data_IF_085925653905
#
_entry.id   IF_085925653905
#
_cell.length_a   1.000
_cell.length_b   1.000
_cell.length_c   1.000
_cell.angle_alpha   90.00
_cell.angle_beta   90.00
_cell.angle_gamma   90.00
#
_symmetry.space_group_name_H-M   'P 1'
#
loop_
_entity.id
_entity.type
_entity.pdbx_description
1 polymer ?
#
# COMPACT_ATOMS: atom_id res chain seq x y z
N UNK A 1 4.33 -2.05 4.97
CA UNK A 1 3.52 -3.06 5.37
C UNK A 1 2.45 -2.63 5.89
N UNK A 2 2.14 -2.18 6.94
CA UNK A 2 0.61 -1.94 7.96
C UNK A 2 -0.20 -1.59 6.93
N UNK A 3 0.43 -0.28 6.25
CA UNK A 3 -0.84 0.10 5.08
C UNK A 3 -1.04 -1.01 3.73
N UNK A 4 -0.17 -1.32 4.01
CA UNK A 4 -0.53 -2.73 2.23
C UNK A 4 -1.75 -4.02 3.09
N UNK A 5 -1.02 -4.22 4.63
CA UNK A 5 -2.46 -5.32 4.91
C UNK A 5 -3.61 -4.67 5.34
N UNK A 6 -3.71 -3.40 5.73
CA UNK A 6 -4.91 -2.38 5.98
C UNK A 6 -5.42 -2.52 4.18
N UNK A 7 -4.93 -1.80 3.31
CA UNK A 7 -5.61 -1.58 1.61
C UNK A 7 -5.77 -2.72 1.17
N UNK A 8 -4.92 -4.46 1.48
CA UNK A 8 -5.65 -5.82 1.13
C UNK A 8 -6.80 -5.74 1.49
N UNK A 9 -7.10 -5.60 2.78
CA UNK A 9 -8.19 -5.93 3.94
C UNK A 9 -9.59 -4.91 3.24
N UNK A 10 -9.45 -4.09 3.04
CA UNK A 10 -10.46 -2.44 2.90
C UNK A 10 -10.85 -3.02 1.70
N UNK A 11 -10.09 -3.20 0.28
CA UNK A 11 -10.27 -3.43 -0.79
C UNK A 11 -11.16 -4.39 -0.95
N UNK A 12 -10.66 -6.00 -1.10
CA UNK A 12 -11.02 -7.00 -0.89
C UNK A 12 -12.69 -7.11 -0.21
N UNK A 13 -13.25 -6.44 0.93
CA UNK A 13 -14.16 -6.28 1.72
C UNK A 13 -15.36 -5.33 0.95
N UNK A 14 -14.59 -4.30 0.37
CA UNK A 14 -15.34 -3.37 0.20
C UNK A 14 -15.37 -2.90 -1.37
N UNK A 15 -14.20 -3.21 -2.13
CA UNK A 15 -14.00 -2.42 -3.86
C UNK A 15 -13.30 -1.19 -3.13
N UNK A 16 -13.01 -0.85 -2.36
CA UNK A 16 -12.67 0.74 -1.62
C UNK A 16 -11.39 0.95 -0.96
N UNK A 17 -10.15 2.09 -2.42
CA UNK A 17 -8.96 1.92 -1.86
C UNK A 17 -8.51 2.90 -0.44
N UNK A 18 -7.82 2.37 0.68
CA UNK A 18 -7.14 3.31 1.38
C UNK A 18 -6.68 3.89 1.19
N UNK A 19 -5.37 4.20 0.15
CA UNK A 19 -4.53 4.80 -0.30
C UNK A 19 -4.77 4.94 -2.14
N UNK A 20 -4.90 5.94 -2.79
CA UNK A 20 -5.07 6.27 -4.13
C UNK A 20 -3.49 6.22 -4.75
N UNK A 21 -3.13 4.93 -4.79
CA UNK A 21 -1.60 4.73 -4.89
C UNK A 21 -0.51 3.28 -5.84
N UNK A 22 -0.09 3.44 -6.48
CA UNK A 22 0.12 2.01 -6.88
C UNK A 22 1.43 1.29 -5.85
N UNK A 23 0.87 -0.03 -5.61
CA UNK A 23 1.42 -1.04 -4.88
C UNK A 23 2.76 -1.73 -6.24
N UNK A 24 3.87 -1.97 -5.82
CA UNK A 24 4.70 -2.19 -6.09
C UNK A 24 5.36 -3.43 -5.33
N UNK A 25 5.60 -4.73 -6.17
CA UNK A 25 6.15 -5.90 -5.44
C UNK A 25 7.50 -5.57 -5.35
N UNK A 26 8.21 -5.60 -4.22
CA UNK A 26 9.43 -5.42 -4.34
C UNK A 26 10.11 -6.47 -2.97
N UNK A 27 11.41 -6.22 -3.45
CA UNK A 27 11.96 -7.38 -2.23
C UNK A 27 11.68 -7.63 -1.39
N UNK A 28 11.88 -6.73 -0.17
CA UNK A 28 10.89 -6.84 1.17
C UNK A 28 9.67 -6.81 1.25
N UNK A 29 8.29 -6.94 0.03
CA UNK A 29 7.11 -7.05 0.27
C UNK A 29 6.61 -5.99 -0.75
N UNK A 30 4.98 -5.80 -0.76
CA UNK A 30 4.42 -4.81 -1.09
C UNK A 30 4.91 -2.94 -0.81
N UNK A 31 5.29 -2.33 -1.52
CA UNK A 31 5.12 -0.54 -1.75
C UNK A 31 4.73 0.03 -1.99
N UNK A 32 3.46 1.18 -1.52
CA UNK A 32 3.31 1.85 -2.17
C UNK A 32 3.78 3.29 -2.90
N UNK A 33 4.06 3.35 -4.45
CA UNK A 33 5.33 3.57 -5.03
C UNK A 33 5.09 5.08 -4.32
N UNK A 34 4.03 6.30 -4.24
CA UNK A 34 4.45 7.74 -4.22
C UNK A 34 4.39 7.85 -2.70
N UNK A 35 4.39 6.72 -1.85
CA UNK A 35 4.59 6.71 -0.60
C UNK A 35 6.06 6.84 -0.30
N UNK A 36 6.42 5.74 -1.01
CA UNK A 36 7.94 5.39 -0.96
C UNK A 36 8.41 6.11 -1.65
N UNK A 37 8.49 6.97 -2.79
CA UNK A 37 9.50 8.53 -3.39
C UNK A 37 9.04 9.12 -2.81
N UNK A 38 8.11 9.43 -1.89
CA UNK A 38 7.72 10.72 -0.42
C UNK A 38 9.02 10.86 0.36
N UNK A 39 8.71 9.74 1.25
CA UNK A 39 10.07 9.24 1.99
C UNK A 39 11.26 9.52 1.11
N UNK A 40 11.75 9.07 0.13
CA UNK A 40 13.22 9.40 -0.21
C UNK A 40 13.45 10.76 -0.54
N UNK A 41 12.54 11.80 -1.44
CA UNK A 41 12.46 12.56 -1.58
C UNK A 41 12.64 13.66 0.22
N UNK A 42 12.04 13.34 1.35
CA UNK A 42 11.93 14.05 2.74
C UNK A 42 13.39 13.65 3.11
N UNK A 43 13.79 12.91 2.63
CA UNK A 43 15.62 12.05 3.33
C UNK A 43 16.83 12.72 1.96
N UNK A 44 16.17 13.24 1.26
CA UNK A 44 17.05 13.92 0.06
C UNK A 44 17.61 13.03 -0.62
N UNK A 45 17.33 11.48 -0.94
CA UNK A 45 17.37 10.93 -1.87
C UNK A 45 16.26 10.47 -2.99
N UNK A 46 15.68 11.35 -2.93
CA UNK A 46 14.86 11.36 -3.90
C UNK A 46 14.68 12.47 -4.75
N UNK A 47 14.19 12.12 -6.23
CA UNK A 47 14.21 13.43 -6.94
C UNK A 47 12.85 13.37 -7.75
N UNK A 48 11.54 12.61 -7.52
CA UNK A 48 10.35 12.70 -7.65
C UNK A 48 9.43 13.80 -7.15
N UNK A 49 9.37 14.86 -7.96
CA UNK A 49 8.77 16.78 -7.72
C UNK A 49 7.43 15.95 -7.77
N UNK A 50 6.61 15.15 -8.31
CA UNK A 50 5.31 14.81 -8.26
C UNK A 50 4.40 14.67 -7.05
N UNK A 51 5.61 13.75 -5.64
CA UNK A 51 4.96 13.55 -4.60
C UNK A 51 5.71 14.56 -3.81
N UNK A 52 6.19 15.82 -3.99
CA UNK A 52 6.60 17.19 -3.02
C UNK A 52 5.58 17.34 -1.98
N UNK A 53 4.29 17.49 -2.22
CA UNK A 53 3.16 17.86 -1.14
C UNK A 53 3.07 16.62 0.17
N UNK A 54 3.45 15.44 -0.72
CA UNK A 54 3.75 14.35 0.00
C UNK A 54 4.60 14.72 1.24
N UNK A 55 5.73 14.69 0.37
CA UNK A 55 7.02 14.75 1.05
C UNK A 55 7.00 15.92 1.78
N UNK A 56 6.67 17.27 2.17
CA UNK A 56 6.48 18.25 2.44
C UNK A 56 5.30 17.82 4.02
N UNK A 57 4.55 17.19 3.64
CA UNK A 57 3.71 16.84 5.12
C UNK A 57 4.19 16.26 6.02
N UNK A 58 5.33 14.98 5.66
CA UNK A 58 6.11 14.32 6.46
C UNK A 58 7.27 14.81 7.36
N UNK A 59 7.18 14.57 8.76
CA UNK A 59 8.34 14.86 9.58
C UNK A 59 9.47 13.79 10.01
N UNK A 60 10.88 13.84 9.43
CA UNK A 60 11.53 13.12 9.80
C UNK A 60 11.45 13.48 11.44
N UNK A 61 12.01 11.89 11.49
CA UNK A 61 12.44 11.16 13.10
C UNK A 61 13.78 11.97 13.66
N UNK A 62 14.47 11.91 12.94
CA UNK A 62 15.79 12.52 13.23
C UNK A 62 16.81 11.08 13.57
N UNK A 63 18.20 11.02 13.63
CA UNK A 63 18.82 10.33 13.66
C UNK A 63 19.46 9.60 12.84
N UNK A 64 21.02 8.86 13.03
CA UNK A 64 21.89 8.70 11.80
C UNK A 64 21.33 7.44 10.88
N UNK A 65 20.26 6.67 11.50
CA UNK A 65 19.59 5.58 11.01
C UNK A 65 18.71 5.50 10.46
N UNK A 66 18.05 7.24 10.93
CA UNK A 66 16.14 7.43 10.37
C UNK A 66 15.93 7.96 9.31
N UNK A 67 16.95 7.51 7.93
CA UNK A 67 16.61 8.18 7.04
C UNK A 67 14.99 7.60 5.99
N UNK A 68 14.11 7.14 6.89
CA UNK A 68 13.16 5.96 6.66
C UNK A 68 11.73 6.12 7.52
N UNK A 69 12.06 6.93 9.49
CA UNK A 69 11.25 7.12 9.78
C UNK A 69 10.54 8.61 10.12
N UNK A 70 9.18 8.68 10.34
CA UNK A 70 8.51 9.97 10.54
C UNK A 70 8.07 9.94 11.97
N UNK A 71 8.15 11.07 12.60
CA UNK A 71 7.31 10.98 13.68
C UNK A 71 6.00 11.46 13.49
N UNK A 72 5.05 11.27 14.32
CA UNK A 72 3.74 12.07 14.70
C UNK A 72 4.21 13.37 14.42
N UNK A 73 3.31 14.26 13.57
CA UNK A 73 3.21 15.84 13.79
C UNK A 73 2.17 16.18 14.65
N UNK A 74 0.72 16.29 14.34
CA UNK A 74 -0.49 16.66 14.97
C UNK A 74 -1.26 15.07 15.09
N UNK A 75 -2.48 15.66 15.45
CA UNK A 75 -3.18 14.35 16.05
C UNK A 75 -3.85 14.21 14.46
N UNK A 76 -4.24 12.99 13.70
CA UNK A 76 -4.83 12.56 12.56
C UNK A 76 -6.35 13.22 12.86
N UNK A 77 -6.88 13.41 11.64
CA UNK A 77 -7.93 14.31 11.14
C UNK A 77 -8.97 13.06 10.54
N UNK A 78 -9.96 12.74 11.94
CA UNK A 78 -10.44 11.14 11.28
C UNK A 78 -11.86 11.82 10.40
N UNK A 79 -12.04 12.97 10.34
CA UNK A 79 -13.33 13.32 9.62
C UNK A 79 -13.29 12.94 8.15
N UNK A 80 -11.61 12.73 7.79
CA UNK A 80 -10.78 13.03 6.56
C UNK A 80 -11.06 11.54 6.13
N UNK A 81 -11.38 10.42 7.32
CA UNK A 81 -11.25 8.99 6.80
C UNK A 81 -12.75 8.49 7.15
N UNK A 82 -13.39 7.43 6.49
CA UNK A 82 -14.62 7.07 6.45
C UNK A 82 -14.11 6.08 7.45
N UNK A 83 -15.41 5.06 7.92
CA UNK A 83 -15.25 4.58 9.18
C UNK A 83 -14.65 3.09 9.24
N UNK A 84 -14.95 2.39 7.66
CA UNK A 84 -14.73 1.43 7.03
C UNK A 84 -13.01 1.30 7.29
N UNK A 85 -12.43 2.32 6.70
CA UNK A 85 -11.04 2.99 6.64
C UNK A 85 -9.97 2.98 8.10
N UNK A 86 -10.60 3.44 8.99
CA UNK A 86 -10.77 3.71 10.17
C UNK A 86 -10.56 2.28 10.90
N UNK A 87 -11.48 1.40 10.49
CA UNK A 87 -11.37 -0.28 11.16
C UNK A 87 -10.21 -1.11 10.65
N UNK A 88 -10.29 -0.49 9.01
CA UNK A 88 -8.93 -1.42 8.62
C UNK A 88 -8.17 -1.01 8.99
N UNK A 89 -7.21 0.15 9.19
CA UNK A 89 -6.26 0.91 9.78
C UNK A 89 -5.89 0.10 11.29
N UNK A 90 -6.81 0.41 11.91
CA UNK A 90 -6.91 0.02 13.30
C UNK A 90 -6.70 -1.70 13.44
N UNK A 91 -7.21 -2.21 12.96
CA UNK A 91 -6.97 -3.06 12.38
C UNK A 91 -5.68 -4.49 12.42
N UNK A 92 -5.43 -3.53 11.10
CA UNK A 92 -4.11 -4.01 10.82
C UNK A 92 -3.19 -3.29 11.80
N UNK A 93 -2.83 -2.25 12.40
CA UNK A 93 -2.22 -1.61 13.39
C UNK A 93 -2.05 -3.04 14.43
N UNK A 94 -3.57 -3.28 15.58
CA UNK A 94 -3.83 -3.70 16.17
C UNK A 94 -2.68 -5.24 16.12
N UNK A 95 -3.09 -5.97 15.08
CA UNK A 95 -2.55 -7.41 14.31
C UNK A 95 -1.22 -7.26 14.43
N UNK A 96 -0.58 -5.82 14.16
CA UNK A 96 0.86 -6.44 12.96
C UNK A 96 2.28 -5.35 14.04
N UNK A 97 1.60 -4.65 14.37
CA UNK A 97 2.47 -3.21 15.04
C UNK A 97 3.50 -4.09 16.27
N UNK A 98 3.42 -5.24 16.54
CA UNK A 98 4.21 -5.79 17.67
C UNK A 98 5.31 -6.87 16.79
N UNK A 99 5.02 -7.06 15.71
CA UNK A 99 5.79 -7.68 14.97
C UNK A 99 7.15 -7.32 14.68
N UNK A 100 8.13 -8.43 13.88
CA UNK A 100 9.48 -7.91 13.56
C UNK A 100 9.43 -7.74 11.98
N UNK A 101 10.24 -6.93 11.57
CA UNK A 101 10.27 -6.79 10.47
C UNK A 101 10.63 -8.01 9.38
N UNK A 102 11.57 -8.99 9.70
CA UNK A 102 11.29 -9.93 9.31
C UNK A 102 9.80 -10.84 9.08
N UNK A 103 9.30 -11.02 10.12
CA UNK A 103 8.06 -11.67 10.06
C UNK A 103 6.88 -10.91 9.64
N UNK A 104 6.89 -9.34 9.35
CA UNK A 104 6.36 -8.41 8.43
C UNK A 104 6.62 -8.45 6.53
N UNK A 105 7.66 -8.63 6.89
CA UNK A 105 8.18 -8.85 5.33
C UNK A 105 7.67 -10.11 4.85
N UNK A 106 7.62 -11.21 5.14
CA UNK A 106 7.47 -12.52 4.81
C UNK A 106 5.78 -12.95 5.00
N UNK A 107 5.19 -12.55 5.42
CA UNK A 107 3.58 -12.33 5.90
C UNK A 107 3.07 -11.36 4.44
N UNK A 108 4.00 -10.61 3.94
CA UNK A 108 3.55 -9.35 2.84
C UNK A 108 4.23 -10.16 2.10
N UNK A 109 4.61 -11.39 1.54
CA UNK A 109 4.62 -11.72 0.63
C UNK A 109 3.74 -13.18 0.22
N UNK A 110 2.13 -12.23 -0.03
CA UNK A 110 1.50 -12.83 -0.22
C UNK A 110 0.67 -13.37 -1.21
N UNK A 111 -0.24 -14.03 -2.02
CA UNK A 111 -0.14 -14.85 -3.77
C UNK A 111 -0.12 -13.20 -4.51
N UNK A 112 -0.81 -11.45 -4.28
CA UNK A 112 -0.27 -10.80 -4.96
C UNK A 112 1.10 -10.33 -5.68
N UNK A 113 1.49 -10.43 -4.29
CA UNK A 113 2.71 -10.11 -4.24
C UNK A 113 3.47 -11.36 -5.24
N UNK A 114 3.64 -12.36 -4.88
CA UNK A 114 4.33 -13.94 -5.71
C UNK A 114 3.81 -12.93 -7.45
N UNK A 115 2.58 -12.84 -7.36
CA UNK A 115 1.58 -12.94 -9.11
C UNK A 115 2.85 -11.72 -9.78
N UNK A 116 3.11 -10.94 -8.99
CA UNK A 116 4.14 -9.71 -9.59
C UNK A 116 4.99 -10.35 -9.60
N UNK A 117 5.63 -10.64 -8.19
CA UNK A 117 7.58 -10.28 -8.67
C UNK A 117 7.88 -11.54 -9.24
N UNK A 118 7.16 -13.02 -9.34
CA UNK A 118 7.61 -13.41 -10.36
C UNK A 118 7.32 -13.24 -11.82
N UNK A 119 7.11 -12.44 -12.41
CA UNK A 119 6.27 -12.10 -13.06
C UNK A 119 7.88 -11.21 -14.47
N UNK A 120 7.78 -10.35 -13.01
CA UNK A 120 8.85 -8.92 -12.77
C UNK A 120 9.07 -8.22 -11.63
N UNK A 121 10.55 -8.57 -10.72
CA UNK A 121 10.85 -7.65 -9.91
C UNK A 121 10.55 -6.31 -10.02
N UNK A 122 10.34 -5.50 -8.93
CA UNK A 122 9.00 -4.26 -8.67
C UNK A 122 8.69 -4.41 -9.83
N UNK A 123 7.32 -5.53 -9.92
CA UNK A 123 6.62 -5.06 -11.06
C UNK A 123 5.09 -4.42 -10.06
N UNK A 124 3.94 -3.87 -10.65
CA UNK A 124 3.04 -3.31 -10.22
C UNK A 124 2.08 -4.40 -9.97
N UNK A 125 1.27 -4.67 -8.54
CA UNK A 125 0.96 -5.83 -7.83
C UNK A 125 -0.90 -4.96 -8.53
N UNK A 126 -1.42 -6.07 -9.26
CA UNK A 126 -2.95 -5.64 -9.90
C UNK A 126 -4.02 -5.30 -8.50
N UNK A 127 -5.09 -4.64 -9.18
CA UNK A 127 -6.47 -4.70 -7.73
C UNK A 127 -6.63 -5.75 -7.97
N UNK A 128 -7.11 -6.92 -8.80
CA UNK A 128 -7.16 -8.21 -9.33
C UNK A 128 -6.46 -9.04 -8.11
N UNK A 129 -5.51 -9.04 -8.01
CA UNK A 129 -4.97 -9.84 -7.56
C UNK A 129 -4.64 -9.11 -5.67
N UNK A 130 -4.52 -8.26 -5.75
CA UNK A 130 -4.73 -7.44 -4.48
C UNK A 130 -5.70 -8.19 -3.84
N UNK A 131 -7.05 -7.94 -4.51
CA UNK A 131 -8.38 -8.48 -4.12
C UNK A 131 -8.19 -9.87 -3.94
N UNK A 132 -8.02 -10.80 -4.40
CA UNK A 132 -7.74 -12.00 -4.79
C UNK A 132 -6.82 -12.37 -2.70
N UNK A 133 -5.70 -11.39 -2.43
CA UNK A 133 -5.50 -11.76 -1.59
C UNK A 133 -5.90 -11.83 -0.36
N UNK A 134 -6.90 -10.85 -0.58
CA UNK A 134 -7.30 -10.70 0.40
C UNK A 134 -9.00 -11.21 1.03
N UNK A 135 -9.05 -12.35 0.45
CA UNK A 135 -10.77 -13.49 0.46
C UNK A 135 -11.32 -12.26 -0.05
N UNK A 136 -11.44 -11.85 -1.24
CA UNK A 136 -12.92 -11.49 -1.93
C UNK A 136 -14.04 -12.09 -2.34
N UNK A 137 -14.82 -11.75 -2.76
CA UNK A 137 -16.34 -12.98 -3.05
C UNK A 137 -15.64 -13.20 -4.37
N UNK A 138 -16.48 -14.33 -4.86
CA UNK A 138 -16.26 -14.21 -6.31
C UNK A 138 -16.86 -13.33 -6.92
N UNK A 139 -18.22 -12.78 -6.88
CA UNK A 139 -18.93 -12.00 -7.37
C UNK A 139 -17.71 -10.93 -7.66
N UNK A 140 -17.71 -10.48 -6.38
CA UNK A 140 -16.29 -9.09 -6.83
C UNK A 140 -14.97 -9.31 -7.72
N UNK A 141 -14.55 -10.69 -7.36
CA UNK A 141 -13.28 -10.85 -8.43
C UNK A 141 -13.90 -10.78 -9.83
N UNK A 142 -14.89 -11.53 -10.15
CA UNK A 142 -15.73 -11.46 -11.75
C UNK A 142 -15.76 -10.04 -12.03
N UNK A 143 -16.81 -9.21 -11.87
CA UNK A 143 -16.59 -7.58 -12.39
C UNK A 143 -15.54 -7.00 -12.21
N UNK A 144 -14.76 -7.41 -11.39
CA UNK A 144 -12.73 -6.40 -11.56
C UNK A 144 -12.05 -7.42 -12.63
N UNK A 145 -11.98 -8.26 -12.99
CA UNK A 145 -12.18 -9.12 -14.36
C UNK A 145 -12.54 -8.69 -15.42
N UNK A 146 -13.64 -8.03 -15.50
CA UNK A 146 -14.54 -7.72 -16.44
C UNK A 146 -14.21 -6.26 -16.74
N UNK A 147 -13.82 -5.43 -15.60
CA UNK A 147 -13.26 -4.18 -15.58
C UNK A 147 -11.75 -4.15 -16.59
N UNK A 148 -10.94 -5.20 -15.60
CA UNK A 148 -9.79 -5.31 -16.72
C UNK A 148 -10.09 -5.60 -18.10
N UNK A 149 -10.50 -6.56 -18.42
CA UNK A 149 -11.04 -6.50 -20.15
C UNK A 149 -11.78 -5.55 -20.84
N UNK A 150 -12.34 -4.80 -20.16
CA UNK A 150 -12.63 -3.23 -20.86
C UNK A 150 -11.49 -2.32 -20.81
N UNK A 151 -10.69 -1.87 -19.88
CA UNK A 151 -9.87 -0.96 -19.95
C UNK A 151 -9.15 -1.43 -21.14
N UNK A 152 -8.10 -2.77 -21.15
CA UNK A 152 -7.37 -3.28 -22.35
C UNK A 152 -8.07 -2.75 -23.56
N UNK A 153 -9.29 -2.87 -24.16
CA UNK A 153 -10.17 -2.80 -25.34
C UNK A 153 -10.05 -1.15 -25.66
N UNK A 154 -10.30 -0.14 -24.32
CA UNK A 154 -10.61 0.87 -24.70
C UNK A 154 -9.21 1.71 -24.77
N UNK A 155 -7.59 0.95 -24.56
CA UNK A 155 -6.37 1.58 -24.32
C UNK A 155 -5.85 1.04 -25.69
N UNK A 156 -6.62 0.00 -26.44
CA UNK A 156 -6.12 -0.69 -27.86
C UNK A 156 -6.58 0.07 -29.01
#
# INVERSE_FOLDING_TARGET
KIISFAERNLYAKYGQHLVKDTFIAMEHGPVPSHLYDALKLMNGKGNNKNVKAISDSLLPAGGECAWFFVKAGEKPDLDELSKAEIEALDAAIDKYKDMDTKTLSELSHDSAWHEAWDKNHNAVMTSLNIAKAGDASNEFLEYLQEQEFIDSILEA
#
